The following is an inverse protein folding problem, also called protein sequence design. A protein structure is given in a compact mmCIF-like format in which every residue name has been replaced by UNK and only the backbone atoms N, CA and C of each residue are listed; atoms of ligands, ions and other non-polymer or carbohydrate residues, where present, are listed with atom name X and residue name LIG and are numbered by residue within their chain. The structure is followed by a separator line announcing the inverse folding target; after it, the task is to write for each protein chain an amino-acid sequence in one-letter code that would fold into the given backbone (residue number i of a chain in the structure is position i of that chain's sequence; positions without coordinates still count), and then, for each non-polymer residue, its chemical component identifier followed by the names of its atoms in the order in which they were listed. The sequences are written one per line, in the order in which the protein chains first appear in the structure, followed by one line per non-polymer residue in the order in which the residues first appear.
data_IF_996107538147
#
_entry.id   IF_996107538147
#
_cell.length_a   1.000
_cell.length_b   1.000
_cell.length_c   1.000
_cell.angle_alpha   90.00
_cell.angle_beta   90.00
_cell.angle_gamma   90.00
#
_symmetry.space_group_name_H-M   'P 1'
#
loop_
_entity.id
_entity.type
_entity.pdbx_description
1 polymer ?
#
# COMPACT_ATOMS: atom_id res chain seq x y z
N UNK A 1 -46.91 6.51 16.02
CA UNK A 1 -46.08 7.57 16.23
C UNK A 1 -44.69 6.68 16.52
N UNK A 2 -43.87 6.89 14.89
CA UNK A 2 -43.18 8.62 14.99
C UNK A 2 -42.04 8.87 15.62
N UNK A 3 -40.83 7.92 15.46
CA UNK A 3 -39.55 8.89 15.31
C UNK A 3 -38.60 8.23 14.47
N UNK A 4 -38.05 8.30 13.52
CA UNK A 4 -36.58 8.53 12.81
C UNK A 4 -35.21 9.04 13.48
N UNK A 5 -34.35 8.57 13.34
CA UNK A 5 -33.30 9.29 13.93
C UNK A 5 -32.17 8.47 12.78
N UNK A 6 -31.33 9.99 12.28
CA UNK A 6 -30.78 9.44 11.10
C UNK A 6 -29.22 9.09 12.02
N UNK A 7 -28.85 7.82 10.56
CA UNK A 7 -27.37 7.86 11.44
C UNK A 7 -26.49 8.78 10.20
N UNK A 8 -25.56 9.47 11.20
CA UNK A 8 -24.70 10.29 10.61
C UNK A 8 -23.68 9.30 9.65
N UNK A 9 -23.02 9.36 8.33
CA UNK A 9 -22.24 8.82 7.64
C UNK A 9 -21.11 9.32 8.15
N UNK A 10 -20.21 8.82 8.51
CA UNK A 10 -18.92 9.25 8.82
C UNK A 10 -17.97 9.01 7.23
N UNK A 11 -17.39 9.40 6.54
CA UNK A 11 -16.86 9.26 5.28
C UNK A 11 -15.67 9.41 5.53
N UNK A 12 -15.34 7.73 5.16
CA UNK A 12 -13.45 7.65 5.05
C UNK A 12 -13.02 8.30 4.05
N UNK A 13 -12.46 9.66 4.81
CA UNK A 13 -11.39 10.03 4.16
C UNK A 13 -10.44 9.51 4.11
N UNK A 14 -9.66 9.10 2.84
CA UNK A 14 -7.95 8.65 2.52
C UNK A 14 -7.52 9.92 2.74
N UNK A 15 -6.06 10.09 3.58
CA UNK A 15 -5.42 10.85 3.68
C UNK A 15 -4.27 10.98 3.11
N UNK A 16 -4.09 11.59 2.16
CA UNK A 16 -3.04 11.60 1.07
C UNK A 16 -1.95 12.25 2.04
N UNK A 17 -1.04 11.71 2.79
CA UNK A 17 0.08 12.20 2.87
C UNK A 17 1.65 12.77 2.20
N UNK A 18 1.27 13.77 1.75
CA UNK A 18 2.38 14.20 1.46
C UNK A 18 3.70 13.99 1.98
N UNK A 19 4.47 13.49 1.21
CA UNK A 19 5.85 13.94 1.63
C UNK A 19 6.59 15.64 1.57
N UNK A 20 6.30 16.08 2.59
CA UNK A 20 7.12 17.49 2.24
C UNK A 20 8.73 17.18 2.47
N UNK A 21 9.21 17.15 1.08
CA UNK A 21 11.11 17.50 0.92
C UNK A 21 11.23 18.83 1.34
N UNK A 22 11.92 19.02 2.83
CA UNK A 22 12.69 20.23 3.24
C UNK A 22 13.56 20.66 2.24
N UNK A 23 13.63 21.13 1.32
CA UNK A 23 15.25 21.59 0.27
C UNK A 23 15.53 23.27 0.87
N UNK A 24 16.30 23.22 1.65
CA UNK A 24 16.65 24.65 1.96
C UNK A 24 16.88 25.23 0.57
N UNK A 25 16.50 26.25 0.10
CA UNK A 25 17.48 27.20 -0.98
C UNK A 25 16.94 28.74 -0.96
N UNK A 26 17.59 29.82 -0.31
CA UNK A 26 17.09 31.11 -0.44
C UNK A 26 17.22 31.79 -1.73
N UNK A 27 16.48 32.79 -1.94
CA UNK A 27 16.56 33.12 -3.44
C UNK A 27 15.73 34.18 -3.76
N UNK A 28 15.40 35.15 -3.47
CA UNK A 28 15.13 36.78 -3.48
C UNK A 28 14.45 37.18 -5.22
N UNK A 29 12.85 37.37 -4.95
CA UNK A 29 12.53 37.98 -6.17
C UNK A 29 10.96 38.19 -6.14
N UNK A 30 10.66 39.66 -6.43
CA UNK A 30 9.20 40.14 -6.57
C UNK A 30 8.78 40.00 -8.05
N UNK A 31 7.50 40.24 -7.80
CA UNK A 31 6.59 40.64 -9.36
C UNK A 31 6.12 39.11 -10.00
N UNK A 32 5.14 39.36 -10.49
CA UNK A 32 4.17 40.27 -10.96
C UNK A 32 2.63 39.82 -11.57
N UNK A 33 2.19 40.61 -11.37
CA UNK A 33 0.58 39.85 -11.82
C UNK A 33 0.09 40.02 -13.70
N UNK A 34 -0.83 39.25 -13.45
CA UNK A 34 -1.68 39.45 -15.12
C UNK A 34 -2.03 37.98 -15.84
N UNK A 35 -3.26 37.52 -15.90
CA UNK A 35 -3.87 37.61 -17.15
C UNK A 35 -3.79 37.96 -18.72
N UNK A 36 -4.13 37.02 -19.47
CA UNK A 36 -4.74 36.97 -20.41
C UNK A 36 -5.25 36.21 -21.49
N UNK A 37 -6.09 36.07 -22.36
CA UNK A 37 -6.76 35.02 -22.85
C UNK A 37 -6.90 35.04 -24.29
N UNK A 38 -7.03 34.21 -25.36
CA UNK A 38 -7.31 34.16 -26.44
C UNK A 38 -6.84 34.19 -28.13
N UNK A 39 -7.01 33.09 -28.55
CA UNK A 39 -7.75 32.75 -29.83
C UNK A 39 -6.23 32.78 -31.19
N UNK A 40 -6.39 32.03 -32.24
CA UNK A 40 -6.48 31.94 -33.28
C UNK A 40 -5.64 31.50 -34.52
N UNK A 41 -6.45 30.58 -34.76
CA UNK A 41 -6.20 30.61 -36.52
C UNK A 41 -5.21 29.06 -37.16
N UNK A 42 -5.66 28.49 -37.59
CA UNK A 42 -5.24 27.46 -38.90
C UNK A 42 -4.84 28.35 -40.52
N UNK A 43 -3.35 27.62 -40.65
CA UNK A 43 -3.91 27.85 -42.21
C UNK A 43 -3.21 26.17 -41.83
N UNK A 44 -3.09 25.58 -43.68
CA UNK A 44 -2.50 24.93 -44.65
C UNK A 44 -2.01 25.13 -45.53
N UNK A 45 -0.97 23.79 -46.07
CA UNK A 45 -1.04 23.45 -47.20
C UNK A 45 0.65 23.70 -47.11
N UNK A 46 1.46 23.04 -47.86
CA UNK A 46 1.29 22.06 -48.81
C UNK A 46 2.93 21.46 -49.16
N UNK A 47 3.18 20.25 -49.84
CA UNK A 47 4.08 19.08 -50.01
C UNK A 47 5.30 19.34 -51.07
N UNK A 48 6.51 19.42 -51.03
CA UNK A 48 7.23 18.97 -51.89
C UNK A 48 8.46 17.74 -51.89
N UNK A 49 8.14 16.72 -52.74
CA UNK A 49 9.65 15.52 -52.58
C UNK A 49 10.69 15.86 -52.91
N UNK A 50 11.81 15.31 -52.68
CA UNK A 50 12.73 14.85 -53.29
C UNK A 50 13.97 14.75 -52.42
N UNK A 51 14.77 13.20 -52.94
CA UNK A 51 16.15 12.87 -53.07
C UNK A 51 16.78 12.79 -51.66
N UNK A 52 16.96 11.51 -50.98
CA UNK A 52 17.88 11.20 -51.23
C UNK A 52 19.19 11.09 -50.31
N UNK A 53 19.13 10.73 -49.04
CA UNK A 53 20.62 11.07 -48.59
C UNK A 53 21.16 9.18 -47.45
N UNK A 54 21.24 8.30 -47.52
CA UNK A 54 21.99 7.46 -47.11
C UNK A 54 22.84 7.67 -46.17
N UNK A 55 22.29 7.92 -44.41
CA UNK A 55 23.28 8.39 -43.59
C UNK A 55 22.77 7.00 -42.56
N UNK A 56 24.15 6.60 -42.08
CA UNK A 56 24.33 4.97 -41.19
C UNK A 56 23.42 5.19 -39.79
N UNK A 57 22.76 3.96 -39.69
CA UNK A 57 22.57 3.72 -38.38
C UNK A 57 23.28 3.91 -37.03
N UNK A 58 23.13 5.06 -36.58
CA UNK A 58 23.50 4.57 -35.03
C UNK A 58 23.36 3.64 -34.94
N UNK A 59 24.19 2.73 -34.38
CA UNK A 59 24.36 1.44 -33.45
C UNK A 59 23.84 2.17 -31.68
N UNK A 60 22.90 2.03 -31.32
CA UNK A 60 22.61 2.25 -29.87
C UNK A 60 22.93 0.97 -29.57
N UNK A 61 24.12 1.10 -29.31
CA UNK A 61 24.90 0.67 -27.54
C UNK A 61 23.72 0.66 -26.60
N UNK A 62 22.59 -0.52 -26.88
CA UNK A 62 21.92 -1.08 -25.64
C UNK A 62 22.64 -1.33 -24.44
N UNK A 63 23.37 -0.52 -23.50
CA UNK A 63 23.66 -0.57 -22.32
C UNK A 63 22.50 -1.15 -21.63
N UNK A 64 22.36 -2.57 -21.67
CA UNK A 64 21.54 -3.41 -20.52
C UNK A 64 21.90 -2.48 -19.16
N UNK A 65 20.55 -2.10 -18.58
CA UNK A 65 21.04 -1.69 -17.34
C UNK A 65 21.66 -2.47 -16.40
N UNK A 66 22.42 -2.38 -15.31
CA UNK A 66 23.24 -3.04 -14.76
C UNK A 66 22.34 -3.91 -13.73
N UNK A 67 23.00 -5.44 -13.85
CA UNK A 67 22.79 -6.34 -13.56
C UNK A 67 22.27 -5.91 -12.11
N UNK A 68 20.36 -6.08 -11.75
CA UNK A 68 20.67 -6.37 -9.97
C UNK A 68 21.35 -7.12 -9.33
N UNK A 69 21.69 -7.11 -8.03
CA UNK A 69 22.40 -8.16 -7.53
C UNK A 69 21.25 -9.07 -7.14
N UNK A 70 21.58 -10.40 -7.84
CA UNK A 70 20.50 -11.24 -7.46
C UNK A 70 20.44 -11.60 -6.16
N UNK A 71 18.88 -11.62 -5.69
CA UNK A 71 18.33 -12.12 -4.57
C UNK A 71 19.07 -13.22 -3.72
N UNK A 72 19.12 -12.58 -2.56
CA UNK A 72 19.95 -13.97 -1.55
C UNK A 72 18.61 -14.98 -1.32
N UNK A 73 18.82 -16.14 -1.94
CA UNK A 73 17.66 -16.78 -2.02
C UNK A 73 17.65 -16.92 -0.39
N UNK A 74 18.07 -16.61 0.54
CA UNK A 74 17.98 -16.50 1.89
C UNK A 74 17.73 -14.79 2.24
N UNK A 75 16.51 -14.56 2.47
CA UNK A 75 15.92 -13.60 3.16
C UNK A 75 16.75 -13.08 3.84
N UNK A 76 16.17 -12.02 4.89
CA UNK A 76 16.56 -11.11 5.47
C UNK A 76 16.56 -12.09 7.32
N UNK A 77 17.20 -11.99 7.79
CA UNK A 77 18.02 -12.45 9.09
C UNK A 77 17.05 -12.04 10.16
N UNK A 78 16.27 -12.70 11.32
CA UNK A 78 15.49 -12.48 11.80
C UNK A 78 16.31 -12.16 13.57
N UNK A 79 16.29 -11.54 14.62
CA UNK A 79 16.36 -11.44 16.12
C UNK A 79 15.29 -11.63 17.01
N UNK A 80 15.64 -11.31 17.81
CA UNK A 80 14.17 -11.39 19.17
C UNK A 80 13.31 -10.50 18.49
N UNK A 81 12.28 -10.52 19.04
CA UNK A 81 11.07 -9.07 18.83
C UNK A 81 11.54 -8.49 19.63
N UNK A 82 10.86 -6.95 19.41
CA UNK A 82 11.03 -5.78 20.00
C UNK A 82 10.04 -5.63 20.22
N UNK A 83 9.41 -5.35 21.77
CA UNK A 83 8.29 -4.25 22.86
C UNK A 83 8.26 -2.67 22.37
N UNK A 84 7.55 -2.19 21.21
CA UNK A 84 7.58 -1.34 20.90
C UNK A 84 5.83 -0.72 21.85
N UNK A 85 6.15 0.15 22.66
CA UNK A 85 5.35 0.59 23.94
C UNK A 85 5.52 1.98 24.01
N UNK A 86 4.54 2.86 24.31
CA UNK A 86 4.43 4.08 24.39
C UNK A 86 2.90 4.90 25.30
N UNK A 87 2.54 5.93 25.60
CA UNK A 87 1.76 6.35 25.80
C UNK A 87 1.38 7.88 26.16
N UNK A 88 0.34 8.43 25.90
CA UNK A 88 0.24 10.18 25.41
C UNK A 88 -1.27 10.18 26.03
N UNK A 89 -1.85 11.50 26.57
CA UNK A 89 -2.86 11.70 26.69
C UNK A 89 -4.32 10.87 27.29
N UNK A 90 -3.98 9.26 28.10
CA UNK A 90 -4.49 8.52 28.58
C UNK A 90 -4.73 7.48 27.47
N UNK A 91 -3.94 7.49 26.23
CA UNK A 91 -3.95 6.20 25.65
C UNK A 91 -2.50 5.58 25.94
N UNK A 92 -3.00 4.01 26.30
CA UNK A 92 -1.55 3.23 26.06
C UNK A 92 -1.55 2.31 25.12
N UNK A 93 -0.15 2.25 24.64
CA UNK A 93 -0.33 1.26 23.36
C UNK A 93 1.16 0.41 23.72
N UNK A 94 0.97 -1.21 22.91
CA UNK A 94 1.74 -2.15 23.08
C UNK A 94 2.17 -2.83 21.78
N UNK A 95 2.51 -2.95 20.79
CA UNK A 95 2.97 -3.57 20.03
C UNK A 95 4.26 -4.33 19.99
N UNK A 96 3.86 -6.01 19.63
CA UNK A 96 5.61 -6.54 19.06
C UNK A 96 5.77 -6.80 17.77
N UNK A 97 6.63 -6.34 17.44
CA UNK A 97 7.21 -6.09 16.55
C UNK A 97 8.48 -6.85 15.91
N UNK A 98 8.16 -7.67 14.51
CA UNK A 98 9.78 -8.39 14.58
C UNK A 98 10.90 -7.21 13.99
N UNK A 99 12.19 -7.91 14.19
CA UNK A 99 13.68 -7.20 14.24
C UNK A 99 14.24 -7.96 13.08
N UNK A 100 14.90 -7.06 12.41
CA UNK A 100 15.42 -8.08 11.05
C UNK A 100 17.22 -7.21 11.71
N UNK A 101 18.04 -8.69 11.53
CA UNK A 101 19.65 -8.08 11.87
C UNK A 101 20.68 -8.15 10.73
N UNK A 102 19.99 -8.58 9.70
CA UNK A 102 21.03 -8.21 8.17
C UNK A 102 20.36 -7.52 7.13
N UNK A 103 20.92 -7.31 5.99
CA UNK A 103 20.49 -6.46 5.18
C UNK A 103 20.58 -4.62 5.31
N UNK A 104 19.46 -4.29 4.94
CA UNK A 104 18.70 -3.01 5.25
C UNK A 104 18.32 -2.78 6.38
N UNK A 105 18.52 -3.71 7.27
CA UNK A 105 17.69 -4.19 8.72
C UNK A 105 17.31 -2.81 9.23
N UNK A 106 18.22 -2.20 9.10
CA UNK A 106 17.72 -0.32 10.03
C UNK A 106 16.97 0.12 9.49
N UNK A 107 16.41 0.53 8.14
CA UNK A 107 15.73 0.90 7.50
C UNK A 107 14.37 0.18 7.02
N UNK A 108 14.04 -0.83 7.12
CA UNK A 108 13.10 -2.35 7.94
C UNK A 108 12.90 -1.82 8.81
N UNK A 109 13.67 -1.63 10.06
CA UNK A 109 13.10 -1.42 11.76
C UNK A 109 12.06 -0.67 11.61
N UNK A 110 13.06 0.60 11.25
CA UNK A 110 12.35 1.71 10.79
C UNK A 110 10.70 2.11 10.79
N UNK A 111 10.66 1.59 9.28
CA UNK A 111 9.36 1.42 8.44
C UNK A 111 8.52 0.39 8.95
N UNK A 112 9.03 -0.65 9.54
CA UNK A 112 8.22 -1.47 10.49
C UNK A 112 7.80 -0.77 11.57
N UNK A 113 8.30 0.18 12.33
CA UNK A 113 7.65 0.92 13.33
C UNK A 113 7.12 1.92 13.17
N UNK A 114 7.16 2.53 11.89
CA UNK A 114 6.40 3.73 11.63
C UNK A 114 4.94 3.22 11.01
N UNK A 115 4.93 1.58 10.21
CA UNK A 115 3.61 1.45 9.98
C UNK A 115 2.88 0.90 11.89
N UNK A 116 3.37 0.70 12.64
CA UNK A 116 2.92 0.12 14.07
C UNK A 116 2.03 1.49 14.17
N UNK A 117 2.90 3.14 14.19
CA UNK A 117 2.47 3.96 14.42
C UNK A 117 1.46 4.81 13.79
N UNK A 118 1.23 4.18 12.78
CA UNK A 118 -0.11 4.11 11.35
C UNK A 118 -1.02 3.50 12.24
N UNK A 119 -1.04 1.81 12.78
CA UNK A 119 -2.06 1.44 12.79
C UNK A 119 -2.59 1.38 14.13
N UNK A 120 -1.64 2.08 15.56
CA UNK A 120 -2.00 2.36 16.47
C UNK A 120 -2.57 4.46 16.74
N UNK A 121 -2.61 5.07 15.63
CA UNK A 121 -3.48 6.10 15.09
C UNK A 121 -4.75 5.64 15.00
N UNK A 122 -4.55 4.95 13.76
CA UNK A 122 -5.69 4.70 13.13
C UNK A 122 -6.97 4.12 13.94
N UNK A 123 -6.23 2.90 15.30
CA UNK A 123 -6.87 2.64 16.13
C UNK A 123 -7.48 3.52 17.24
N UNK A 124 -7.06 4.53 17.77
CA UNK A 124 -6.97 5.72 18.65
C UNK A 124 -8.14 6.85 17.95
N UNK A 125 -7.87 6.78 16.83
CA UNK A 125 -8.68 7.86 16.05
C UNK A 125 -10.29 7.10 15.19
N UNK A 126 -10.65 6.02 16.13
CA UNK A 126 -11.35 4.88 15.88
C UNK A 126 -12.12 4.57 17.28
N UNK A 127 -11.63 5.15 18.17
CA UNK A 127 -11.23 5.38 19.96
C UNK A 127 -10.51 4.49 20.91
N UNK A 128 -10.10 3.92 20.54
CA UNK A 128 -9.16 2.99 21.61
C UNK A 128 -8.58 3.50 22.40
N UNK A 129 -8.57 3.21 23.62
CA UNK A 129 -7.55 4.13 24.57
C UNK A 129 -6.84 3.52 25.10
N UNK A 130 -6.74 1.85 24.92
CA UNK A 130 -5.85 1.45 25.17
C UNK A 130 -5.74 -0.05 24.08
N UNK A 131 -4.25 -0.14 23.25
CA UNK A 131 -4.15 -0.80 22.17
C UNK A 131 -2.91 -1.67 22.30
N UNK A 132 -3.36 -3.16 21.78
CA UNK A 132 -2.30 -3.69 21.92
C UNK A 132 -1.85 -4.70 19.99
N UNK A 133 -0.44 -5.11 20.02
CA UNK A 133 -1.05 -5.25 18.84
C UNK A 133 0.72 -6.56 18.66
N UNK A 134 0.47 -7.12 17.15
CA UNK A 134 1.50 -7.59 16.79
C UNK A 134 2.10 -7.52 15.36
N UNK A 135 3.05 -7.71 15.29
CA UNK A 135 3.93 -8.03 14.27
C UNK A 135 3.92 -9.13 13.26
N UNK A 136 3.35 -9.39 11.98
CA UNK A 136 3.95 -10.85 11.56
C UNK A 136 4.87 -10.86 10.49
N UNK A 137 5.73 -11.89 10.15
CA UNK A 137 6.15 -11.36 9.09
C UNK A 137 6.03 -12.40 8.16
N UNK A 138 4.72 -12.12 7.21
CA UNK A 138 4.36 -12.82 6.13
C UNK A 138 5.23 -13.46 5.20
N UNK A 139 5.88 -12.65 4.52
CA UNK A 139 6.96 -13.06 3.28
C UNK A 139 8.31 -12.62 4.08
N UNK A 140 9.48 -13.52 3.42
CA UNK A 140 10.83 -13.33 3.71
C UNK A 140 11.98 -14.09 2.57
N UNK A 141 11.84 -13.66 1.84
CA UNK A 141 11.91 -14.87 0.39
C UNK A 141 13.21 -13.86 0.00
N UNK A 142 13.91 -13.15 0.53
CA UNK A 142 15.03 -12.34 -0.50
C UNK A 142 14.45 -11.69 -1.58
N UNK A 143 13.27 -11.04 -2.25
CA UNK A 143 13.42 -10.51 -3.21
C UNK A 143 12.34 -9.00 -2.26
N UNK A 144 11.12 -9.92 -1.26
CA UNK A 144 10.74 -9.18 -0.57
C UNK A 144 10.95 -9.38 1.12
N UNK A 145 10.34 -8.24 1.83
CA UNK A 145 9.64 -8.17 2.80
C UNK A 145 8.68 -8.27 3.67
N UNK A 146 7.77 -9.06 3.65
CA UNK A 146 6.37 -8.64 4.14
C UNK A 146 5.96 -8.58 5.18
N UNK A 147 5.25 -7.59 6.08
CA UNK A 147 5.23 -7.63 7.62
C UNK A 147 3.75 -7.44 7.97
N UNK A 148 2.64 -7.79 8.59
CA UNK A 148 1.49 -7.80 8.64
C UNK A 148 1.50 -7.42 10.16
N UNK A 149 0.60 -5.94 10.26
CA UNK A 149 0.71 -5.42 11.57
C UNK A 149 -0.63 -5.34 12.18
N UNK A 150 -0.81 -6.42 13.26
CA UNK A 150 -2.32 -6.50 14.13
C UNK A 150 -2.28 -5.68 15.22
N UNK A 151 -3.62 -4.66 15.38
CA UNK A 151 -3.76 -4.12 16.57
C UNK A 151 -5.33 -4.05 16.88
N UNK A 152 -5.31 -4.29 18.32
CA UNK A 152 -6.58 -4.76 18.70
C UNK A 152 -6.99 -3.33 19.91
N UNK A 153 -7.64 -2.73 19.43
CA UNK A 153 -7.91 -1.66 20.74
C UNK A 153 -9.26 -1.54 21.30
N UNK A 154 -9.30 -1.35 22.58
CA UNK A 154 -10.31 -1.00 23.99
C UNK A 154 -10.50 0.33 24.34
N UNK A 155 -11.61 0.42 24.82
CA UNK A 155 -12.22 1.85 25.63
C UNK A 155 -12.24 1.08 26.73
N UNK A 156 -11.72 2.03 27.75
CA UNK A 156 -11.29 1.36 29.10
C UNK A 156 -13.20 1.31 29.82
N UNK A 157 -13.74 1.86 29.44
CA UNK A 157 -15.39 2.13 30.07
C UNK A 157 -16.31 1.33 29.93
N UNK A 158 -16.30 0.71 28.78
CA UNK A 158 -18.05 -0.20 28.07
C UNK A 158 -17.65 -1.65 28.54
N UNK A 159 -18.35 -2.50 28.80
CA UNK A 159 -18.65 -3.64 29.13
C UNK A 159 -18.93 -4.61 27.81
N UNK A 160 -19.56 -3.67 26.76
CA UNK A 160 -20.26 -4.00 25.74
C UNK A 160 -19.71 -4.01 24.80
N UNK A 161 -18.45 -3.21 24.16
CA UNK A 161 -17.86 -2.24 23.21
C UNK A 161 -17.46 -3.58 21.91
N UNK A 162 -17.16 -3.53 20.98
CA UNK A 162 -16.27 -4.51 19.78
C UNK A 162 -14.82 -4.23 19.64
N UNK A 163 -14.17 -4.72 19.90
CA UNK A 163 -12.67 -4.55 20.01
C UNK A 163 -12.89 -3.52 18.42
N UNK A 164 -11.74 -2.62 18.58
CA UNK A 164 -11.40 -1.81 17.16
C UNK A 164 -10.16 -2.80 17.02
N UNK A 165 -10.34 -3.55 15.74
CA UNK A 165 -9.52 -4.04 14.99
C UNK A 165 -8.74 -3.39 13.73
N UNK A 166 -7.41 -3.18 13.34
CA UNK A 166 -6.42 -2.41 12.79
C UNK A 166 -5.74 -3.45 12.65
N UNK A 167 -5.41 -3.83 11.21
CA UNK A 167 -4.53 -4.43 10.27
C UNK A 167 -4.05 -3.16 9.24
N UNK A 168 -2.56 -3.22 9.58
CA UNK A 168 -2.21 -2.93 8.61
C UNK A 168 -0.76 -3.30 7.93
N UNK A 169 -0.54 -3.29 6.68
CA UNK A 169 0.71 -4.04 6.19
C UNK A 169 2.07 -3.18 5.47
N UNK A 170 2.99 -3.97 5.77
CA UNK A 170 3.89 -2.93 4.67
C UNK A 170 4.69 -4.57 4.03
N UNK A 171 5.55 -4.13 2.52
CA UNK A 171 5.56 -4.21 2.03
C UNK A 171 7.22 -3.78 1.10
N UNK A 172 8.38 -4.52 1.23
CA UNK A 172 9.47 -3.54 1.10
C UNK A 172 10.30 -4.73 0.35
N UNK A 173 11.30 -3.90 -0.60
CA UNK A 173 12.06 -4.91 -1.27
C UNK A 173 13.28 -5.20 -0.69
N UNK A 174 14.00 -6.78 -0.41
CA UNK A 174 14.71 -7.42 0.77
C UNK A 174 16.31 -6.25 0.34
N UNK A 175 16.84 -5.85 -0.79
CA UNK A 175 17.78 -5.65 -1.16
C UNK A 175 18.06 -4.12 -0.72
N UNK A 176 17.06 -2.99 -0.32
CA UNK A 176 17.28 -1.90 0.31
C UNK A 176 16.37 -1.21 0.76
N UNK A 177 15.02 -1.80 0.72
CA UNK A 177 14.13 -1.64 1.59
C UNK A 177 13.05 -0.45 0.95
N UNK A 178 13.17 -0.58 -0.36
CA UNK A 178 12.30 0.43 -0.90
C UNK A 178 10.59 -0.32 -0.94
N UNK A 179 9.64 0.69 -0.61
CA UNK A 179 8.58 0.10 -0.49
C UNK A 179 8.25 0.03 -1.91
N UNK A 180 7.05 -1.45 -1.73
CA UNK A 180 6.58 -2.04 -3.04
C UNK A 180 4.71 -1.52 -3.15
N UNK A 181 4.64 -1.10 -4.00
CA UNK A 181 3.04 -0.60 -3.95
C UNK A 181 2.38 -1.61 -4.98
N UNK A 182 1.49 -2.34 -4.72
CA UNK A 182 0.58 -3.36 -5.74
C UNK A 182 0.26 -2.43 -7.16
N UNK A 183 0.24 -1.25 -6.49
CA UNK A 183 -0.59 -0.23 -7.92
C UNK A 183 0.73 -0.70 -9.14
N UNK A 184 1.91 -0.21 -8.90
CA UNK A 184 2.87 -0.32 -9.27
C UNK A 184 3.41 -2.09 -9.99
N UNK A 185 2.85 -2.48 -9.18
CA UNK A 185 2.81 -3.93 -9.92
C UNK A 185 2.07 -4.17 -10.97
N UNK A 186 0.80 -3.52 -11.25
CA UNK A 186 -0.26 -3.65 -11.80
C UNK A 186 0.15 -3.61 -13.66
N UNK A 187 -0.31 -4.41 -14.38
CA UNK A 187 -0.19 -4.13 -15.95
C UNK A 187 -0.47 -2.64 -16.11
N UNK A 188 -2.24 -2.39 -16.04
CA UNK A 188 -2.83 -1.35 -16.24
C UNK A 188 -3.64 -1.48 -15.03
N UNK A 189 -2.95 -0.46 -13.81
CA UNK A 189 -4.07 -0.12 -12.68
C UNK A 189 -5.31 0.01 -12.78
N UNK A 190 -5.85 0.75 -13.79
CA UNK A 190 -7.57 1.39 -13.53
C UNK A 190 -8.24 0.29 -14.09
N UNK A 191 -7.67 -0.96 -14.74
CA UNK A 191 -8.26 -2.00 -15.38
C UNK A 191 -8.47 -2.96 -14.03
N UNK A 192 -7.58 -2.93 -13.43
CA UNK A 192 -6.54 -4.55 -12.66
C UNK A 192 -8.14 -4.21 -11.56
N UNK A 193 -8.20 -3.26 -10.95
CA UNK A 193 -8.59 -2.69 -9.62
C UNK A 193 -9.87 -3.27 -9.76
N UNK A 194 -11.25 -3.28 -10.85
CA UNK A 194 -12.17 -3.49 -10.98
C UNK A 194 -12.28 -5.11 -10.91
N UNK A 195 -11.23 -5.88 -11.61
CA UNK A 195 -10.95 -7.16 -11.75
C UNK A 195 -10.50 -7.69 -9.78
N UNK A 196 -10.07 -7.04 -9.44
CA UNK A 196 -9.35 -7.10 -8.34
C UNK A 196 -10.56 -7.34 -7.24
N UNK A 197 -11.11 -6.46 -7.30
CA UNK A 197 -12.67 -6.38 -6.61
C UNK A 197 -13.49 -7.58 -6.74
N UNK A 198 -13.88 -7.99 -7.70
CA UNK A 198 -14.72 -9.21 -8.41
C UNK A 198 -14.22 -10.26 -7.63
N UNK A 199 -12.93 -10.46 -8.00
CA UNK A 199 -12.22 -11.76 -7.49
C UNK A 199 -12.11 -11.74 -6.17
N UNK A 200 -11.94 -10.53 -5.14
CA UNK A 200 -11.97 -10.94 -4.06
C UNK A 200 -13.26 -10.71 -3.45
N UNK A 201 -13.79 -10.10 -3.91
CA UNK A 201 -15.69 -10.32 -3.35
C UNK A 201 -15.83 -12.26 -3.58
N UNK A 202 -15.61 -12.74 -4.76
CA UNK A 202 -15.59 -14.21 -4.63
C UNK A 202 -14.88 -14.97 -4.26
N UNK A 203 -13.86 -15.04 -3.69
CA UNK A 203 -12.94 -15.45 -3.01
C UNK A 203 -13.39 -14.99 -1.57
N UNK A 204 -13.83 -14.07 -1.01
CA UNK A 204 -14.17 -14.00 0.23
C UNK A 204 -15.82 -14.98 0.51
N UNK A 205 -16.71 -14.78 -0.52
CA UNK A 205 -17.85 -15.37 -0.62
C UNK A 205 -17.55 -16.94 -0.38
N UNK A 206 -16.08 -17.44 -0.69
CA UNK A 206 -15.83 -18.73 -0.90
C UNK A 206 -15.21 -19.46 0.90
N UNK A 207 -15.26 -18.56 0.97
CA UNK A 207 -14.59 -18.26 2.38
C UNK A 207 -16.32 -18.13 3.53
N UNK A 208 -17.20 -18.12 3.13
CA UNK A 208 -18.73 -17.81 4.45
C UNK A 208 -18.53 -16.29 4.55
N UNK A 209 -17.75 -15.57 3.72
CA UNK A 209 -17.64 -14.30 3.53
C UNK A 209 -18.50 -12.93 2.98
N UNK A 210 -19.77 -11.91 3.55
CA UNK A 210 -20.41 -11.61 2.48
C UNK A 210 -20.10 -9.95 2.97
N UNK A 211 -19.54 -9.24 1.07
CA UNK A 211 -19.37 -7.57 1.96
C UNK A 211 -20.26 -7.11 2.23
N UNK A 212 -20.46 -5.81 3.33
CA UNK A 212 -21.64 -5.35 3.59
C UNK A 212 -22.06 -3.98 2.69
N UNK A 213 -20.55 -3.83 1.56
CA UNK A 213 -21.13 -2.64 0.57
C UNK A 213 -20.15 -3.32 -0.59
N UNK A 214 -20.46 -3.26 -1.90
CA UNK A 214 -18.98 -3.65 -3.00
C UNK A 214 -17.98 -3.20 -2.65
N UNK A 215 -16.91 -3.56 -3.02
CA UNK A 215 -15.71 -3.49 -2.64
C UNK A 215 -15.42 -2.21 -3.75
N UNK A 216 -14.46 -1.14 -3.26
CA UNK A 216 -14.19 -0.21 -4.34
C UNK A 216 -13.40 -0.38 -5.09
N UNK A 217 -13.66 -0.39 -6.71
CA UNK A 217 -12.35 -0.33 -7.77
C UNK A 217 -10.88 -0.24 -7.81
N UNK A 218 -10.04 0.26 -6.68
CA UNK A 218 -9.63 1.26 -6.19
C UNK A 218 -7.96 1.17 -5.37
N UNK A 219 -6.70 1.91 -5.47
CA UNK A 219 -6.12 1.28 -4.70
C UNK A 219 -6.29 1.32 -2.91
N UNK A 220 -7.04 2.19 -2.60
CA UNK A 220 -7.28 2.40 -0.83
C UNK A 220 -7.90 1.44 -0.45
N UNK A 221 -8.78 0.55 -1.18
CA UNK A 221 -9.32 -0.52 -0.73
C UNK A 221 -8.62 -1.85 -0.92
N UNK A 222 -7.32 -1.95 -1.50
CA UNK A 222 -6.69 -3.00 -1.51
C UNK A 222 -5.36 -2.29 -0.86
N UNK A 223 -4.88 -1.73 -0.03
CA UNK A 223 -3.77 -0.81 0.39
C UNK A 223 -3.06 -2.06 1.51
N UNK A 224 -3.55 -2.88 2.04
CA UNK A 224 -3.22 -3.81 3.22
C UNK A 224 -3.16 -4.88 2.61
N UNK A 225 -2.40 -5.20 1.84
CA UNK A 225 -1.83 -6.63 0.69
C UNK A 225 -0.73 -7.33 1.22
N UNK A 226 -0.25 -8.16 1.20
CA UNK A 226 0.25 -9.50 0.95
C UNK A 226 0.64 -10.61 0.67
N UNK A 227 1.26 -11.28 -0.06
CA UNK A 227 1.86 -12.02 -0.72
C UNK A 227 2.14 -13.25 0.17
N UNK A 228 1.30 -14.70 0.24
CA UNK A 228 1.62 -16.00 0.09
C UNK A 228 2.00 -17.04 -0.74
N UNK A 229 1.89 -18.02 -0.62
CA UNK A 229 2.04 -19.47 -1.05
C UNK A 229 0.43 -19.42 -2.14
N UNK A 230 -0.29 -19.59 -1.34
CA UNK A 230 -1.69 -19.66 -2.40
C UNK A 230 -2.77 -18.47 -3.26
N UNK A 231 -1.67 -17.05 -2.90
CA UNK A 231 -2.00 -16.22 -3.39
C UNK A 231 -2.20 -14.65 -2.90
N UNK A 232 -2.50 -13.36 -2.95
CA UNK A 232 -2.66 -12.23 -3.11
C UNK A 232 -3.72 -11.96 -1.95
N UNK A 233 -3.04 -12.32 -0.13
CA UNK A 233 -3.91 -11.95 0.88
C UNK A 233 -4.29 -10.26 0.80
N UNK A 234 -5.48 -10.26 1.25
CA UNK A 234 -6.35 -8.51 1.33
C UNK A 234 -6.61 -8.83 2.48
N UNK A 235 -6.15 -7.65 3.20
CA UNK A 235 -6.96 -7.38 5.04
C UNK A 235 -7.62 -6.54 4.88
N UNK A 236 -8.84 -6.59 4.82
CA UNK A 236 -9.82 -5.60 5.36
C UNK A 236 -10.34 -4.83 6.34
N UNK A 237 -10.14 -3.45 6.56
CA UNK A 237 -10.88 -2.75 7.94
C UNK A 237 -11.93 -3.54 8.25
N UNK A 238 -11.89 -2.98 9.88
CA UNK A 238 -13.23 -3.57 10.72
C UNK A 238 -14.90 -3.11 9.72
N UNK A 239 -15.96 -3.60 9.67
CA UNK A 239 -17.20 -3.30 8.92
C UNK A 239 -17.31 -4.11 7.68
N UNK A 240 -16.41 -3.99 6.80
CA UNK A 240 -16.22 -4.63 5.44
C UNK A 240 -16.76 -5.58 5.34
N UNK A 241 -16.52 -7.01 6.09
CA UNK A 241 -17.54 -7.94 6.23
C UNK A 241 -18.05 -8.60 7.43
N UNK A 242 -18.21 -7.45 8.16
CA UNK A 242 -19.31 -7.33 9.31
C UNK A 242 -17.82 -7.39 10.08
N UNK A 243 -17.97 -7.84 11.64
CA UNK A 243 -16.87 -7.70 12.68
C UNK A 243 -15.57 -8.43 12.15
N UNK A 244 -14.65 -7.69 12.94
CA UNK A 244 -13.11 -7.82 12.62
C UNK A 244 -12.17 -7.94 11.78
N UNK A 245 -11.26 -7.84 11.47
CA UNK A 245 -10.58 -6.94 10.68
C UNK A 245 -10.39 -9.04 9.38
N UNK A 246 -11.06 -9.26 7.94
CA UNK A 246 -11.11 -10.17 7.58
C UNK A 246 -9.54 -10.54 7.05
N UNK A 247 -9.00 -11.03 6.78
CA UNK A 247 -8.65 -11.49 5.56
C UNK A 247 -8.74 -12.30 4.59
N UNK A 248 -8.87 -11.88 2.61
CA UNK A 248 -9.47 -12.78 2.07
C UNK A 248 -8.48 -13.19 0.71
N UNK A 249 -8.13 -14.10 0.62
CA UNK A 249 -6.81 -14.86 -0.20
C UNK A 249 -7.22 -15.01 -1.57
N UNK A 250 -6.65 -13.94 -2.41
CA UNK A 250 -7.18 -14.03 -3.91
C UNK A 250 -6.26 -14.89 -4.82
N UNK A 251 -6.71 -15.98 -5.72
CA UNK A 251 -5.65 -16.88 -6.29
C UNK A 251 -4.97 -16.77 -6.92
N UNK A 252 -3.42 -17.15 -6.85
CA UNK A 252 -2.50 -16.79 -8.02
C UNK A 252 -3.20 -16.77 -9.23
N UNK A 253 -3.64 -17.33 -10.06
CA UNK A 253 -4.56 -17.57 -11.13
C UNK A 253 -5.02 -16.70 -11.88
N UNK A 254 -5.57 -15.81 -10.73
CA UNK A 254 -6.33 -14.52 -10.97
C UNK A 254 -5.93 -13.48 -10.94
N UNK A 255 -4.79 -13.56 -10.11
CA UNK A 255 -3.86 -12.12 -10.02
C UNK A 255 -2.50 -12.03 -10.88
N UNK A 256 -2.09 -13.22 -11.63
CA UNK A 256 -0.74 -13.13 -12.45
C UNK A 256 -1.48 -12.58 -13.97
N UNK A 257 -2.47 -12.69 -14.39
CA UNK A 257 -2.82 -12.02 -15.31
C UNK A 257 -2.53 -10.21 -14.98
N UNK A 258 -3.18 -9.92 -13.94
CA UNK A 258 -3.03 -8.52 -13.41
C UNK A 258 -1.64 -7.77 -13.69
N UNK A 259 -0.69 -8.74 -13.68
CA UNK A 259 0.79 -8.24 -13.18
C UNK A 259 1.39 -7.56 -14.27
N UNK A 260 2.49 -7.22 -14.24
CA UNK A 260 3.38 -6.59 -15.11
C UNK A 260 4.83 -7.41 -15.13
N UNK A 261 5.35 -7.76 -16.05
CA UNK A 261 6.64 -8.94 -15.60
C UNK A 261 7.69 -8.91 -14.62
N UNK A 262 7.48 -7.48 -14.01
CA UNK A 262 8.64 -7.45 -13.17
C UNK A 262 8.18 -7.43 -11.67
N UNK A 263 6.65 -7.01 -11.98
CA UNK A 263 5.53 -7.07 -10.44
C UNK A 263 5.19 -9.13 -10.56
N UNK A 264 5.17 -9.72 -11.41
CA UNK A 264 5.52 -11.07 -11.62
C UNK A 264 6.38 -11.85 -11.06
N UNK A 265 8.22 -11.04 -11.21
CA UNK A 265 9.01 -11.56 -10.86
C UNK A 265 9.24 -11.15 -9.39
N UNK A 266 9.01 -9.95 -9.06
CA UNK A 266 9.01 -9.75 -7.48
C UNK A 266 7.58 -9.99 -6.28
N UNK A 267 6.53 -10.38 -6.88
CA UNK A 267 5.38 -10.90 -5.89
C UNK A 267 4.98 -12.53 -6.27
N UNK A 268 5.02 -13.11 -7.73
CA UNK A 268 4.54 -14.58 -8.03
C UNK A 268 5.92 -15.38 -6.52
N UNK A 269 5.12 -16.76 -6.01
CA UNK A 269 5.79 -17.65 -5.35
C UNK A 269 6.35 -18.47 -6.05
#
# INVERSE_FOLDING_TARGET
MTRWTSTPAVGAGALVVVLLTSACTGGTGSGGASSSSTTGSTTTSSATASTGSTVSRADATDSAPPPRPVASAAGLSLGDEERYSGGDGGLTWQVWLPVFTSGPAEVVNRKVRASADHAVRAATDAGALTTTGEGEVVTNDGRTVQVRIGVAGTDTGAVDDEPVDVVTTVALTADDATPVFLEQQLADPAAAWGVLADEAAASAASQGLTATRPLAAEAAEFADWQTSADGLELSFQHGQFGAGAPVVVVPWSSVLPLLTPEGKALLAP
#
